data_IF_800673390871
#
_entry.id   IF_800673390871
#
_cell.length_a   1.000
_cell.length_b   1.000
_cell.length_c   1.000
_cell.angle_alpha   90.00
_cell.angle_beta   90.00
_cell.angle_gamma   90.00
#
_symmetry.space_group_name_H-M   'P 1'
#
loop_
_entity.id
_entity.type
_entity.pdbx_description
1 polymer ?
#
# COMPACT_ATOMS: atom_id res chain seq x y z
N UNK A 1 -18.59 21.67 -39.91
CA UNK A 1 -18.08 20.26 -39.04
C UNK A 1 -17.13 19.50 -38.87
N UNK A 2 -16.04 20.21 -38.63
CA UNK A 2 -14.74 19.70 -38.10
C UNK A 2 -14.09 18.90 -37.12
N UNK A 3 -14.14 17.70 -37.07
CA UNK A 3 -14.01 16.84 -36.33
C UNK A 3 -12.40 16.90 -35.49
N UNK A 4 -13.05 17.11 -33.66
CA UNK A 4 -11.13 17.23 -33.26
C UNK A 4 -11.10 16.00 -32.82
N UNK A 5 -10.39 15.55 -33.82
CA UNK A 5 -9.23 14.37 -33.80
C UNK A 5 -8.30 14.70 -32.64
N UNK A 6 -8.53 14.08 -31.51
CA UNK A 6 -7.68 14.06 -30.25
C UNK A 6 -6.48 13.28 -30.74
N UNK A 7 -5.28 14.00 -30.47
CA UNK A 7 -4.25 13.10 -30.95
C UNK A 7 -4.02 11.91 -29.88
N UNK A 8 -4.22 11.04 -30.35
CA UNK A 8 -3.85 9.54 -29.22
C UNK A 8 -2.30 9.22 -28.91
N UNK A 9 -1.62 10.13 -30.19
CA UNK A 9 -0.36 9.52 -30.27
C UNK A 9 0.66 10.14 -29.28
N UNK A 10 0.63 8.79 -28.26
CA UNK A 10 1.56 9.52 -26.82
C UNK A 10 1.42 8.55 -25.80
N UNK A 11 0.43 7.94 -25.83
CA UNK A 11 0.28 6.69 -24.73
C UNK A 11 1.08 5.86 -25.05
N UNK A 12 2.48 5.51 -24.43
CA UNK A 12 2.81 3.95 -24.67
C UNK A 12 2.36 3.23 -23.92
N UNK A 13 1.85 2.06 -24.54
CA UNK A 13 1.10 1.05 -23.85
C UNK A 13 1.97 0.68 -22.48
N UNK A 14 1.61 0.60 -21.27
CA UNK A 14 1.77 0.40 -20.20
C UNK A 14 1.88 -1.35 -19.75
N UNK A 15 2.97 -1.44 -20.07
CA UNK A 15 3.51 -3.14 -20.44
C UNK A 15 3.90 -3.97 -19.15
N UNK A 16 4.17 -3.39 -17.83
CA UNK A 16 4.63 -4.35 -16.70
C UNK A 16 4.07 -3.16 -15.65
N UNK A 17 3.75 -3.59 -14.45
CA UNK A 17 3.00 -2.73 -13.33
C UNK A 17 4.35 -3.03 -12.47
N UNK A 18 4.87 -1.48 -11.93
CA UNK A 18 6.01 -1.69 -11.04
C UNK A 18 5.40 -1.73 -9.52
N UNK A 19 5.55 -2.56 -8.34
CA UNK A 19 5.46 -2.73 -6.86
C UNK A 19 6.51 -2.03 -6.31
N UNK A 20 6.17 -1.28 -5.23
CA UNK A 20 7.08 -1.57 -3.99
C UNK A 20 6.80 -1.11 -2.79
N UNK A 21 7.03 -1.26 -1.63
CA UNK A 21 6.89 -1.41 0.15
C UNK A 21 8.09 -1.51 0.91
N UNK A 22 8.25 -0.85 1.66
CA UNK A 22 9.45 -1.22 2.89
C UNK A 22 9.51 -3.04 3.42
N UNK A 23 8.98 -3.86 2.65
CA UNK A 23 8.92 -5.19 3.17
C UNK A 23 7.76 -6.14 3.29
N UNK A 24 6.94 -7.16 3.73
CA UNK A 24 6.48 -7.86 3.16
C UNK A 24 4.91 -7.42 3.08
N UNK A 25 4.71 -6.23 3.41
CA UNK A 25 3.20 -5.72 3.55
C UNK A 25 2.57 -5.45 2.13
N UNK A 26 3.92 -5.05 1.38
CA UNK A 26 3.30 -4.87 -0.33
C UNK A 26 2.62 -6.37 -0.69
N UNK A 27 3.14 -7.01 -0.27
CA UNK A 27 2.44 -8.91 -0.89
C UNK A 27 0.71 -8.59 -0.38
N UNK A 28 0.40 -7.98 0.12
CA UNK A 28 -0.92 -7.74 0.33
C UNK A 28 -2.14 -7.21 -1.32
N UNK A 29 -1.59 -5.92 -1.31
CA UNK A 29 -1.45 -5.41 -2.79
C UNK A 29 -1.49 -5.85 -3.70
N UNK A 30 -0.02 -6.70 -4.19
CA UNK A 30 0.08 -7.51 -5.03
C UNK A 30 -0.83 -8.52 -5.13
N UNK A 31 -1.30 -9.74 -3.85
CA UNK A 31 -2.19 -10.35 -4.10
C UNK A 31 -3.73 -9.94 -4.94
N UNK A 32 -4.03 -8.91 -4.10
CA UNK A 32 -5.05 -7.96 -4.80
C UNK A 32 -5.08 -8.37 -6.48
N UNK A 33 -4.10 -7.09 -6.95
CA UNK A 33 -3.47 -6.96 -8.32
C UNK A 33 -3.64 -8.41 -8.96
N UNK A 34 -2.48 -9.59 -8.56
CA UNK A 34 -3.12 -10.58 -9.17
C UNK A 34 -4.24 -11.05 -9.65
N UNK A 35 -5.45 -11.05 -8.66
CA UNK A 35 -7.25 -11.47 -8.99
C UNK A 35 -7.63 -10.29 -9.85
N UNK A 36 -7.12 -8.61 -10.30
CA UNK A 36 -7.74 -8.15 -10.49
C UNK A 36 -7.28 -7.79 -12.55
N UNK A 37 -5.84 -7.65 -12.49
CA UNK A 37 -5.71 -7.49 -13.69
C UNK A 37 -4.30 -8.58 -13.64
N UNK A 38 -4.70 -9.98 -13.79
CA UNK A 38 -3.41 -11.42 -14.08
C UNK A 38 -3.10 -10.96 -14.74
N UNK A 39 -3.18 -10.77 -16.32
CA UNK A 39 -2.65 -10.48 -17.47
C UNK A 39 -1.37 -9.96 -17.50
N UNK A 40 -1.15 -8.62 -16.48
CA UNK A 40 -0.08 -7.57 -16.10
C UNK A 40 0.96 -8.33 -15.75
N UNK A 41 2.21 -8.41 -16.30
CA UNK A 41 3.30 -8.07 -15.44
C UNK A 41 3.87 -7.51 -14.33
N UNK A 42 4.34 -7.99 -13.55
CA UNK A 42 4.20 -7.02 -11.91
C UNK A 42 5.80 -7.70 -11.39
N UNK A 43 6.64 -6.38 -11.44
CA UNK A 43 8.00 -6.08 -11.38
C UNK A 43 7.59 -5.70 -9.81
N UNK A 44 7.92 -6.52 -8.42
CA UNK A 44 7.93 -5.72 -7.03
C UNK A 44 9.68 -5.86 -6.42
N UNK A 45 9.40 -4.95 -5.89
CA UNK A 45 10.29 -4.77 -4.95
C UNK A 45 10.35 -4.08 -3.76
N UNK A 46 10.62 -4.70 -2.55
CA UNK A 46 10.97 -4.91 -1.07
C UNK A 46 11.83 -4.24 -0.63
N UNK A 47 12.09 -2.78 -0.07
CA UNK A 47 12.66 -2.49 0.54
C UNK A 47 12.90 -2.86 2.34
N UNK A 48 13.43 -3.89 2.18
CA UNK A 48 13.45 -4.92 3.48
C UNK A 48 14.75 -4.62 4.36
N UNK A 49 15.74 -4.27 3.22
CA UNK A 49 16.92 -3.30 4.28
C UNK A 49 16.47 -1.92 5.24
N UNK A 50 15.63 -1.30 4.80
CA UNK A 50 15.15 0.00 5.60
C UNK A 50 14.09 0.07 6.26
N UNK A 51 13.12 -1.43 6.10
CA UNK A 51 12.19 -1.77 7.01
C UNK A 51 12.43 -0.94 8.60
N UNK A 52 11.70 -0.38 9.25
CA UNK A 52 10.25 -0.31 8.86
C UNK A 52 10.16 1.29 8.35
N UNK A 53 9.55 1.36 7.33
CA UNK A 53 9.18 2.98 6.76
C UNK A 53 8.72 3.79 7.90
N UNK A 54 7.65 3.55 9.28
CA UNK A 54 6.70 3.94 9.42
C UNK A 54 7.76 4.57 10.74
N UNK A 55 9.38 4.12 11.61
CA UNK A 55 10.14 4.92 12.14
C UNK A 55 11.10 5.80 11.20
N UNK A 56 11.12 5.91 10.09
CA UNK A 56 12.35 6.88 9.06
C UNK A 56 11.26 8.51 9.28
N UNK A 57 12.98 9.20 8.56
CA UNK A 57 12.35 10.61 8.41
C UNK A 57 11.77 10.83 7.12
N UNK A 58 10.88 11.46 7.05
CA UNK A 58 10.64 11.73 5.53
C UNK A 58 11.26 12.21 4.30
N UNK A 59 12.45 12.37 4.30
CA UNK A 59 13.42 12.67 3.76
C UNK A 59 13.97 11.46 3.17
N UNK A 60 14.23 10.41 4.05
CA UNK A 60 14.89 9.16 4.12
C UNK A 60 13.94 8.40 3.35
N UNK A 61 12.82 8.22 3.15
CA UNK A 61 11.56 7.57 2.84
C UNK A 61 11.50 8.31 1.04
N UNK A 62 11.60 9.62 1.02
CA UNK A 62 11.86 10.09 0.24
C UNK A 62 13.03 9.20 -0.95
N UNK A 63 14.16 9.71 -0.51
CA UNK A 63 15.54 8.88 -1.50
C UNK A 63 15.39 7.62 -1.23
N UNK A 64 14.88 6.88 -0.67
CA UNK A 64 14.89 5.15 -0.62
C UNK A 64 13.50 5.39 -1.76
N UNK A 65 12.78 5.88 -1.96
CA UNK A 65 11.58 5.80 -2.54
C UNK A 65 12.06 6.34 -4.61
N UNK A 66 13.14 7.49 -4.45
CA UNK A 66 13.63 7.75 -5.59
C UNK A 66 14.50 6.66 -6.26
N UNK A 67 14.95 6.04 -5.59
CA UNK A 67 16.30 5.13 -5.74
C UNK A 67 15.02 3.74 -6.66
N UNK A 68 14.54 3.45 -5.67
CA UNK A 68 12.93 1.94 -6.24
C UNK A 68 12.15 2.54 -7.26
N UNK A 69 11.93 3.71 -7.50
CA UNK A 69 11.43 4.13 -9.03
C UNK A 69 11.61 3.92 -9.73
N UNK A 70 13.40 5.02 -9.67
CA UNK A 70 14.19 4.77 -10.81
C UNK A 70 14.55 3.77 -11.52
N UNK A 71 14.77 2.38 -10.32
CA UNK A 71 15.05 1.00 -10.64
C UNK A 71 13.88 0.20 -11.07
N UNK A 72 12.60 0.69 -10.89
CA UNK A 72 11.26 0.25 -11.22
C UNK A 72 11.20 0.87 -12.95
N UNK A 73 11.69 1.65 -13.08
CA UNK A 73 11.29 2.25 -14.19
C UNK A 73 12.03 1.79 -15.32
N UNK A 74 13.81 1.45 -14.80
CA UNK A 74 14.73 0.74 -15.93
C UNK A 74 13.88 -1.04 -16.10
N UNK A 75 13.33 -1.47 -15.43
CA UNK A 75 13.06 -2.64 -15.54
C UNK A 75 11.65 -2.79 -16.65
N UNK A 76 11.31 -1.11 -17.03
CA UNK A 76 10.00 -1.01 -17.88
C UNK A 76 8.92 -0.86 -17.24
N UNK A 77 8.87 -0.77 -16.48
CA UNK A 77 8.03 -0.64 -15.98
C UNK A 77 6.99 1.33 -16.26
N UNK A 78 5.75 0.90 -16.12
CA UNK A 78 5.39 2.45 -16.96
C UNK A 78 4.18 2.80 -15.70
N UNK A 79 3.58 1.79 -14.86
CA UNK A 79 3.11 2.39 -13.81
C UNK A 79 3.65 1.46 -12.67
N UNK A 80 3.39 2.84 -12.05
CA UNK A 80 4.16 2.27 -10.70
C UNK A 80 2.94 2.10 -9.37
N UNK A 81 2.63 1.27 -8.31
CA UNK A 81 1.85 1.11 -7.19
C UNK A 81 3.17 1.53 -6.10
N UNK A 82 2.62 2.77 -5.56
CA UNK A 82 3.59 2.86 -3.93
C UNK A 82 2.52 2.26 -2.80
N UNK A 83 2.78 0.84 -3.31
CA UNK A 83 1.90 0.01 -1.98
C UNK A 83 2.30 -0.03 -0.36
N UNK A 84 3.60 0.99 0.23
CA UNK A 84 3.84 1.51 1.09
C UNK A 84 3.04 2.91 1.40
N UNK A 85 2.15 2.63 2.93
CA UNK A 85 1.65 3.76 3.22
C UNK A 85 2.61 4.73 4.10
N UNK A 86 3.17 4.43 4.14
CA UNK A 86 4.46 6.18 5.01
C UNK A 86 5.35 5.96 3.63
N UNK A 87 5.75 5.68 2.53
CA UNK A 87 6.23 5.86 1.57
C UNK A 87 4.91 6.26 0.63
N UNK A 88 3.37 6.55 0.24
CA UNK A 88 2.42 7.26 -0.29
C UNK A 88 2.50 8.20 0.51
N UNK A 89 2.11 8.79 1.56
CA UNK A 89 2.40 9.48 2.31
C UNK A 89 3.87 10.83 2.16
N UNK A 90 4.80 10.14 2.45
CA UNK A 90 5.74 11.06 2.20
C UNK A 90 6.72 11.13 1.20
N UNK A 91 6.62 10.47 -0.07
CA UNK A 91 6.92 10.42 -1.39
C UNK A 91 6.26 11.28 -2.39
N UNK A 92 4.75 10.39 -2.23
CA UNK A 92 4.18 10.33 -3.50
C UNK A 92 4.12 11.87 -4.67
N UNK A 93 3.87 12.51 -3.98
CA UNK A 93 3.84 13.96 -4.63
C UNK A 93 5.47 13.85 -5.40
N UNK A 94 6.59 14.14 -4.53
CA UNK A 94 7.84 14.23 -4.83
C UNK A 94 8.25 13.43 -6.15
N UNK A 95 7.55 12.19 -5.99
CA UNK A 95 7.66 10.89 -7.21
C UNK A 95 7.01 11.19 -8.52
N UNK A 96 6.01 12.02 -8.29
CA UNK A 96 5.09 12.34 -9.55
C UNK A 96 5.64 13.84 -10.08
N UNK A 97 6.43 14.74 -9.41
CA UNK A 97 6.93 16.05 -9.63
C UNK A 97 8.59 15.00 -10.74
N UNK A 98 9.10 13.89 -10.28
CA UNK A 98 10.23 13.54 -10.36
C UNK A 98 10.34 13.01 -11.54
N UNK A 99 9.16 11.98 -11.56
CA UNK A 99 8.45 10.84 -12.93
C UNK A 99 7.73 11.23 -13.77
N UNK A 100 7.17 12.72 -14.29
CA UNK A 100 6.10 13.06 -15.23
C UNK A 100 5.66 11.76 -16.05
N UNK A 101 6.77 11.11 -16.33
CA UNK A 101 6.56 10.00 -17.28
C UNK A 101 5.60 9.23 -16.75
N UNK A 102 5.95 8.51 -15.84
CA UNK A 102 5.48 7.65 -15.42
C UNK A 102 4.30 7.53 -14.63
N UNK A 103 3.24 7.03 -14.72
CA UNK A 103 1.87 6.44 -14.09
C UNK A 103 2.21 6.36 -12.43
N UNK A 104 1.82 6.74 -11.79
CA UNK A 104 1.70 6.27 -10.32
C UNK A 104 0.20 6.46 -9.18
N UNK A 105 0.26 5.16 -8.49
CA UNK A 105 -1.08 4.94 -8.38
C UNK A 105 -0.77 4.77 -6.62
N UNK A 106 -0.66 5.24 -5.42
CA UNK A 106 -0.62 5.56 -3.91
C UNK A 106 -1.55 4.74 -3.43
N UNK A 107 -1.40 3.94 -2.40
CA UNK A 107 -2.05 3.17 -1.38
C UNK A 107 -3.95 3.89 -0.65
N UNK A 108 -3.19 5.53 -0.21
CA UNK A 108 -3.67 6.16 0.42
C UNK A 108 -5.24 6.97 -0.79
N UNK A 109 -4.93 7.31 -1.84
CA UNK A 109 -5.72 8.17 -2.43
C UNK A 109 -6.97 7.56 -2.81
N UNK A 110 -6.98 6.42 -3.71
CA UNK A 110 -7.91 5.26 -3.51
C UNK A 110 -8.97 4.97 -2.68
N UNK A 111 -8.27 4.71 -1.32
CA UNK A 111 -9.03 4.50 0.09
C UNK A 111 -9.69 5.64 0.26
N UNK A 112 -9.09 6.93 0.47
CA UNK A 112 -9.89 8.43 0.93
C UNK A 112 -10.81 8.57 -0.16
N UNK A 113 -10.33 8.13 -1.35
CA UNK A 113 -12.07 8.27 -2.64
C UNK A 113 -13.29 7.80 -1.83
N UNK A 114 -12.72 6.59 -1.82
CA UNK A 114 -14.23 5.32 -1.63
C UNK A 114 -14.49 6.07 -0.18
N UNK A 115 -13.32 6.34 0.99
CA UNK A 115 -14.17 6.91 2.35
C UNK A 115 -15.10 7.87 1.58
N UNK A 116 -14.97 8.98 1.06
CA UNK A 116 -15.42 10.34 0.71
C UNK A 116 -16.73 10.14 0.17
N UNK A 117 -17.15 8.66 -0.45
CA UNK A 117 -18.21 8.66 -1.32
C UNK A 117 -19.14 8.07 0.01
N UNK A 118 -18.98 7.49 0.82
CA UNK A 118 -19.66 7.04 1.90
C UNK A 118 -20.50 7.86 2.26
N UNK A 119 -21.54 7.50 3.08
CA UNK A 119 -22.75 8.52 4.03
C UNK A 119 -21.96 9.26 5.34
N UNK A 120 -22.24 10.21 5.99
CA UNK A 120 -21.49 10.36 6.89
C UNK A 120 -21.43 9.66 8.02
N UNK A 121 -20.72 9.15 8.67
CA UNK A 121 -19.52 8.34 9.54
C UNK A 121 -18.44 8.98 10.63
N UNK A 122 -18.04 7.67 11.54
CA UNK A 122 -17.08 7.97 12.11
C UNK A 122 -16.09 6.67 11.79
N UNK A 123 -15.17 6.95 11.31
CA UNK A 123 -13.56 6.32 10.22
C UNK A 123 -12.74 6.32 11.24
N UNK A 124 -12.31 5.10 11.67
CA UNK A 124 -10.97 4.66 12.40
C UNK A 124 -9.84 4.26 11.34
N UNK A 125 -8.70 5.09 11.56
CA UNK A 125 -7.50 4.51 10.80
C UNK A 125 -6.20 4.31 11.82
N UNK A 126 -5.89 2.67 11.83
CA UNK A 126 -4.64 2.24 12.28
C UNK A 126 -3.56 2.63 11.40
N UNK A 127 -3.04 3.01 11.66
CA UNK A 127 -1.63 2.96 10.64
C UNK A 127 -0.16 3.30 11.44
N UNK A 128 1.32 3.65 10.80
CA UNK A 128 2.27 3.60 11.37
C UNK A 128 2.21 5.03 11.69
N UNK A 129 3.62 5.25 12.70
CA UNK A 129 3.86 6.44 13.40
C UNK A 129 3.68 7.61 12.33
N UNK A 130 4.75 7.68 11.10
CA UNK A 130 4.24 8.27 10.15
C UNK A 130 3.68 8.37 9.44
N UNK A 131 2.50 7.41 8.86
CA UNK A 131 1.52 7.69 7.82
C UNK A 131 0.39 8.50 9.09
N UNK A 132 0.29 8.31 10.04
CA UNK A 132 -0.55 8.81 11.48
C UNK A 132 -0.31 10.50 11.33
N UNK A 133 1.51 10.63 11.60
CA UNK A 133 1.81 12.21 11.72
C UNK A 133 1.41 12.80 10.85
N UNK A 134 1.73 12.39 9.50
CA UNK A 134 1.52 12.95 7.91
C UNK A 134 0.23 13.56 7.55
N UNK A 135 -0.83 13.31 8.31
CA UNK A 135 -1.89 13.84 7.83
C UNK A 135 -2.73 13.62 6.86
N UNK A 136 -1.88 12.70 6.03
CA UNK A 136 -2.41 12.81 4.68
C UNK A 136 -3.86 12.06 4.25
N UNK A 137 -4.07 10.83 5.15
CA UNK A 137 -4.94 10.22 4.81
C UNK A 137 -6.00 11.78 5.73
N UNK A 138 -6.52 12.39 6.75
CA UNK A 138 -7.45 13.04 7.25
C UNK A 138 -7.28 14.67 6.56
N UNK A 139 -6.35 15.26 5.94
CA UNK A 139 -6.39 16.05 4.92
C UNK A 139 -7.23 16.36 3.79
N UNK A 140 -6.57 14.85 2.82
CA UNK A 140 -7.38 14.62 2.07
C UNK A 140 -8.78 14.34 1.80
N UNK A 141 -9.38 13.35 3.50
CA UNK A 141 -10.89 13.37 3.26
C UNK A 141 -11.50 14.57 3.16
N UNK A 142 -11.11 15.15 4.40
CA UNK A 142 -11.79 16.74 4.63
C UNK A 142 -11.83 17.11 3.67
N UNK A 143 -10.71 17.41 2.64
CA UNK A 143 -10.72 18.16 1.23
C UNK A 143 -11.90 17.57 0.61
N UNK A 144 -12.32 16.50 0.74
CA UNK A 144 -12.94 15.93 -0.34
C UNK A 144 -14.59 15.43 0.25
N UNK A 145 -14.42 15.75 1.51
CA UNK A 145 -16.18 15.52 1.86
C UNK A 145 -15.89 15.12 3.56
N UNK A 146 -16.26 16.74 4.11
CA UNK A 146 -15.91 16.93 5.76
C UNK A 146 -17.08 16.64 6.47
N UNK A 147 -18.14 15.37 6.07
CA UNK A 147 -19.14 14.81 6.70
C UNK A 147 -18.44 13.63 7.53
N UNK A 148 -17.70 13.27 6.51
CA UNK A 148 -17.12 12.06 7.54
C UNK A 148 -15.59 12.47 7.74
N UNK A 149 -15.94 11.91 9.16
CA UNK A 149 -15.17 12.18 10.78
C UNK A 149 -13.56 10.94 10.61
N UNK A 150 -12.62 11.65 10.42
CA UNK A 150 -11.35 10.62 10.55
C UNK A 150 -10.67 10.63 11.71
N UNK A 151 -10.89 9.31 12.10
CA UNK A 151 -10.01 9.09 13.67
C UNK A 151 -9.06 8.68 13.53
N UNK A 152 -7.25 8.78 13.48
CA UNK A 152 -6.11 8.43 13.24
C UNK A 152 -5.52 7.79 14.70
N UNK A 153 -5.08 6.83 14.71
CA UNK A 153 -4.25 6.30 15.41
C UNK A 153 -3.21 5.40 15.09
N UNK A 154 -1.86 5.62 15.85
CA UNK A 154 -0.66 4.98 15.78
C UNK A 154 -0.44 3.72 16.45
N UNK A 155 -0.10 2.88 15.75
CA UNK A 155 -0.37 1.28 16.17
C UNK A 155 1.31 0.62 15.71
N UNK A 156 2.80 0.92 16.71
CA UNK A 156 3.44 0.60 15.77
C UNK A 156 4.10 -0.93 16.23
N UNK A 157 3.65 -1.47 17.45
CA UNK A 157 3.99 -2.84 17.33
C UNK A 157 2.91 -4.22 16.79
N UNK A 158 2.42 -3.59 15.75
CA UNK A 158 1.44 -4.41 14.80
C UNK A 158 2.62 -4.79 13.69
N UNK A 159 3.04 -3.95 13.51
CA UNK A 159 4.18 -4.51 12.06
C UNK A 159 4.94 -5.41 12.59
N UNK A 160 6.15 -4.77 13.58
CA UNK A 160 6.59 -5.90 14.04
C UNK A 160 5.95 -7.45 14.68
N UNK A 161 4.75 -7.44 15.07
CA UNK A 161 4.20 -8.76 15.74
C UNK A 161 3.97 -9.39 14.40
N UNK A 162 3.73 -8.61 13.70
CA UNK A 162 2.96 -9.44 11.95
C UNK A 162 4.47 -9.99 11.47
N UNK A 163 5.80 -9.66 10.87
CA UNK A 163 7.13 -9.74 10.78
C UNK A 163 7.26 -11.01 11.95
N UNK A 164 7.28 -10.45 12.96
CA UNK A 164 8.04 -11.83 13.82
C UNK A 164 6.95 -12.88 13.89
N UNK A 165 5.71 -13.26 12.95
CA UNK A 165 5.73 -14.61 12.78
C UNK A 165 4.20 -14.95 13.99
N UNK A 166 3.76 -13.85 14.90
CA UNK A 166 2.71 -13.97 15.93
C UNK A 166 1.26 -13.85 15.11
N UNK A 167 0.92 -13.69 13.74
CA UNK A 167 -0.24 -13.83 13.20
C UNK A 167 -0.84 -15.19 13.89
N UNK A 168 -2.52 -15.04 13.94
CA UNK A 168 -3.22 -16.02 14.27
C UNK A 168 -2.94 -16.65 15.81
N UNK A 169 -1.76 -16.50 16.62
CA UNK A 169 -1.36 -16.96 18.38
C UNK A 169 -2.45 -16.63 18.69
N UNK A 170 -3.17 -15.40 19.05
CA UNK A 170 -4.16 -14.60 20.04
C UNK A 170 -3.38 -13.51 20.54
N UNK A 171 -2.27 -13.61 20.04
CA UNK A 171 -1.14 -12.11 20.75
C UNK A 171 -1.36 -10.96 19.95
N UNK A 172 -2.06 -11.51 18.15
CA UNK A 172 -2.18 -10.23 17.28
C UNK A 172 -4.07 -9.55 18.20
N UNK A 173 -5.04 -10.74 18.17
CA UNK A 173 -5.76 -9.82 18.81
C UNK A 173 -5.60 -9.40 20.09
N UNK A 174 -4.75 -9.80 20.99
CA UNK A 174 -4.72 -9.04 22.03
C UNK A 174 -4.49 -7.75 21.85
N UNK A 175 -2.97 -7.65 21.30
CA UNK A 175 -2.25 -5.86 20.93
C UNK A 175 -3.23 -5.58 20.20
N UNK A 176 -4.30 -5.85 19.04
CA UNK A 176 -4.84 -5.32 18.23
C UNK A 176 -6.17 -4.62 19.13
N UNK A 177 -6.75 -5.63 19.70
CA UNK A 177 -7.50 -5.21 20.61
C UNK A 177 -7.35 -4.39 22.25
N UNK A 178 -5.85 -4.00 22.70
CA UNK A 178 -5.28 -2.80 23.23
C UNK A 178 -5.26 -1.70 22.52
N UNK A 179 -4.96 -1.28 21.18
CA UNK A 179 -5.51 -0.16 20.54
C UNK A 179 -6.50 0.22 20.29
N UNK A 180 -7.71 -0.71 20.26
CA UNK A 180 -8.95 -0.40 19.60
C UNK A 180 -9.74 -0.08 20.96
N UNK A 181 -9.23 -0.04 21.87
CA UNK A 181 -9.87 0.65 23.25
C UNK A 181 -9.56 1.93 23.67
N UNK A 182 -8.53 2.49 22.94
CA UNK A 182 -8.64 3.75 22.60
C UNK A 182 -9.49 4.48 22.37
N UNK A 183 -10.05 5.57 23.52
CA UNK A 183 -11.28 6.32 23.11
C UNK A 183 -11.34 7.18 21.62
N UNK A 184 -10.45 7.49 21.02
CA UNK A 184 -10.68 7.85 19.67
C UNK A 184 -10.65 6.72 18.63
N UNK A 185 -11.09 5.90 19.03
CA UNK A 185 -11.78 4.57 18.36
C UNK A 185 -13.46 4.30 19.05
N UNK A 186 -13.51 5.12 19.84
CA UNK A 186 -15.41 4.52 19.89
C UNK A 186 -16.28 5.67 19.07
N UNK A 187 -16.79 4.58 18.98
CA UNK A 187 -18.19 4.99 17.99
C UNK A 187 -18.06 4.94 16.58
N UNK A 188 -16.72 4.36 16.12
CA UNK A 188 -16.40 4.10 14.55
C UNK A 188 -17.29 3.00 13.83
N UNK A 189 -17.72 3.03 12.51
CA UNK A 189 -18.69 2.56 11.84
C UNK A 189 -17.84 1.77 10.55
N UNK A 190 -16.52 2.02 10.38
CA UNK A 190 -15.33 1.59 9.60
C UNK A 190 -13.98 1.98 10.10
N UNK A 191 -13.30 0.66 9.71
CA UNK A 191 -11.98 0.50 10.21
C UNK A 191 -11.07 0.52 9.26
N UNK A 192 -10.67 1.41 8.90
CA UNK A 192 -9.23 1.87 7.75
C UNK A 192 -7.65 0.55 8.16
N UNK A 193 -7.41 -0.12 7.36
CA UNK A 193 -6.04 -0.70 7.96
C UNK A 193 -4.89 0.12 6.80
N UNK A 194 -4.55 0.99 7.88
CA UNK A 194 -3.44 2.35 6.80
C UNK A 194 -2.54 1.56 6.51
N UNK A 195 -1.83 0.61 7.08
CA UNK A 195 -0.81 0.11 6.88
C UNK A 195 -0.82 -1.21 5.72
N UNK A 196 -0.24 -1.90 4.68
CA UNK A 196 -0.16 -2.78 4.06
C UNK A 196 0.01 -4.22 4.75
N UNK A 197 0.45 -4.11 6.20
CA UNK A 197 0.04 -5.36 6.75
C UNK A 197 -0.94 -5.67 7.70
N UNK A 198 -1.68 -4.47 7.70
CA UNK A 198 -2.91 -4.88 8.89
C UNK A 198 -4.03 -5.64 7.73
N UNK A 199 -4.22 -5.75 6.57
CA UNK A 199 -4.86 -6.34 5.97
C UNK A 199 -4.77 -8.06 6.31
N UNK A 200 -3.70 -8.40 7.24
CA UNK A 200 -3.24 -9.54 7.96
C UNK A 200 -4.13 -9.78 8.76
N UNK A 201 -4.59 -8.80 9.74
CA UNK A 201 -5.42 -8.78 10.83
C UNK A 201 -7.00 -8.30 10.79
N UNK A 202 -7.71 -9.13 9.92
CA UNK A 202 -8.72 -8.99 9.38
C UNK A 202 -8.93 -9.70 10.29
N UNK A 203 -9.18 -11.30 10.50
CA UNK A 203 -9.82 -11.72 10.95
C UNK A 203 -9.71 -11.90 12.99
N UNK A 204 -8.64 -11.32 12.72
CA UNK A 204 -8.35 -10.92 14.56
C UNK A 204 -9.39 -9.46 14.66
N UNK A 205 -9.61 -8.71 13.75
CA UNK A 205 -10.14 -7.24 13.95
C UNK A 205 -12.04 -7.85 14.25
N UNK A 206 -11.96 -9.06 13.29
CA UNK A 206 -13.37 -9.21 13.24
C UNK A 206 -13.96 -10.35 14.73
N UNK A 207 -12.83 -11.17 15.29
CA UNK A 207 -13.27 -11.23 16.81
C UNK A 207 -13.32 -10.14 17.84
N UNK A 208 -12.97 -9.06 17.77
CA UNK A 208 -12.95 -8.02 18.89
C UNK A 208 -14.03 -6.77 18.23
N UNK A 209 -14.53 -6.77 17.05
CA UNK A 209 -15.24 -5.56 16.45
C UNK A 209 -16.27 -6.08 15.79
N UNK A 210 -17.75 -5.86 16.45
CA UNK A 210 -18.92 -6.51 16.55
C UNK A 210 -19.24 -4.78 15.31
N UNK A 211 -20.36 -5.38 13.97
CA UNK A 211 -20.60 -4.14 13.39
C UNK A 211 -19.63 -2.83 12.79
N UNK A 212 -18.91 -2.81 13.01
CA UNK A 212 -17.45 -2.37 12.02
C UNK A 212 -17.53 -2.38 11.27
N UNK A 213 -16.91 -2.17 9.91
CA UNK A 213 -17.25 -2.82 8.40
C UNK A 213 -15.27 -2.35 8.56
N UNK A 214 -15.09 -3.29 8.27
CA UNK A 214 -13.27 -3.56 7.95
C UNK A 214 -13.17 -2.96 6.10
N UNK A 215 -12.39 -2.10 6.01
CA UNK A 215 -12.46 -1.26 4.48
C UNK A 215 -10.89 -2.22 3.89
N UNK A 216 -11.21 -2.89 3.07
CA UNK A 216 -10.96 -3.90 2.22
C UNK A 216 -10.10 -3.09 1.43
N UNK A 217 -9.33 -2.19 1.86
CA UNK A 217 -7.71 -1.04 1.27
C UNK A 217 -7.09 -1.92 0.07
N UNK A 218 -6.12 -3.10 0.10
CA UNK A 218 -5.65 -4.04 -0.74
C UNK A 218 -6.46 -3.77 -2.14
N UNK A 219 -7.79 -4.25 -2.21
CA UNK A 219 -8.65 -4.47 -3.49
C UNK A 219 -8.81 -3.49 -3.92
N UNK A 220 -9.40 -1.91 -3.34
CA UNK A 220 -9.66 -0.81 -3.22
C UNK A 220 -8.76 -0.36 -4.33
N UNK A 221 -7.25 -0.35 -3.89
CA UNK A 221 -6.51 0.09 -4.37
C UNK A 221 -6.25 -0.83 -6.17
N UNK A 222 -6.01 -2.04 -6.04
CA UNK A 222 -6.14 -2.63 -7.33
C UNK A 222 -6.88 -2.72 -8.28
N UNK A 223 -8.51 -2.21 -8.02
CA UNK A 223 -9.53 -1.46 -8.73
C UNK A 223 -8.86 -0.06 -9.19
N UNK A 224 -8.46 0.65 -8.77
CA UNK A 224 -7.70 1.54 -9.14
C UNK A 224 -6.86 1.51 -9.83
N UNK A 225 -6.01 0.79 -9.86
CA UNK A 225 -4.55 0.15 -10.77
C UNK A 225 -5.94 -0.13 -11.68
N UNK A 226 -6.60 -1.29 -12.35
CA UNK A 226 -6.88 -1.67 -12.78
C UNK A 226 -7.42 -0.49 -14.30
N UNK A 227 -7.73 0.63 -13.66
CA UNK A 227 -8.26 1.65 -14.54
C UNK A 227 -6.95 2.06 -15.46
N UNK A 228 -5.81 2.41 -14.94
CA UNK A 228 -4.87 2.66 -15.97
C UNK A 228 -4.55 1.37 -16.64
N UNK A 229 -4.53 0.23 -16.20
CA UNK A 229 -4.14 -1.11 -17.38
C UNK A 229 -4.76 -0.88 -18.17
N UNK A 230 -4.00 -0.66 -19.94
CA UNK A 230 -4.35 -0.68 -21.13
C UNK A 230 -3.54 -1.46 -21.67
N UNK A 231 -2.91 -2.39 -20.75
CA UNK A 231 -1.08 -2.73 -21.59
C UNK A 231 -1.78 -4.67 -22.06
N UNK A 232 -1.42 -4.62 -22.95
CA UNK A 232 -1.15 -6.20 -23.49
C UNK A 232 -0.87 -6.93 -22.81
N UNK A 233 -1.05 -8.19 -22.97
CA UNK A 233 -0.95 -9.73 -21.98
C UNK A 233 0.99 -9.50 -21.90
N UNK A 234 1.55 -9.40 -20.61
CA UNK A 234 2.90 -9.22 -20.82
C UNK A 234 3.18 -10.35 -19.32
N UNK A 235 4.26 -11.44 -20.27
CA UNK A 235 5.12 -12.65 -19.27
C UNK A 235 5.82 -12.14 -18.20
N UNK A 236 6.04 -13.28 -17.19
CA UNK A 236 6.67 -12.97 -16.15
C UNK A 236 6.85 -11.85 -14.90
N UNK A 237 6.68 -11.96 -13.84
CA UNK A 237 6.66 -11.39 -12.68
C UNK A 237 8.22 -11.90 -12.12
N UNK A 238 8.71 -10.39 -11.67
CA UNK A 238 9.75 -10.57 -10.83
C UNK A 238 9.74 -9.95 -9.59
N UNK A 239 11.05 -10.67 -8.75
CA UNK A 239 10.98 -10.43 -7.24
C UNK A 239 12.08 -9.57 -6.95
N UNK A 240 12.37 -8.49 -6.51
CA UNK A 240 13.69 -7.90 -5.95
C UNK A 240 13.45 -7.22 -4.40
N UNK A 241 14.28 -7.91 -3.75
CA UNK A 241 14.31 -7.35 -2.13
C UNK A 241 16.05 -6.97 -2.24
N UNK A 242 15.68 -5.58 -1.29
CA UNK A 242 17.52 -4.89 -1.00
C UNK A 242 18.37 -5.87 0.27
N UNK A 243 17.44 -6.44 1.03
CA UNK A 243 18.08 -7.26 2.28
C UNK A 243 17.20 -8.80 1.82
N UNK A 244 17.72 -10.06 1.84
CA UNK A 244 17.20 -11.60 1.64
C UNK A 244 17.25 -12.00 3.32
N UNK A 245 16.18 -12.37 3.84
CA UNK A 245 16.06 -13.21 5.40
C UNK A 245 15.30 -14.22 4.99
N UNK A 246 15.41 -15.52 5.83
CA UNK A 246 14.98 -16.33 5.47
C UNK A 246 13.24 -16.06 6.49
N UNK A 247 13.28 -15.36 7.75
CA UNK A 247 11.92 -15.00 8.08
C UNK A 247 10.76 -14.08 6.73
N UNK A 248 11.57 -13.49 5.99
CA UNK A 248 10.67 -12.35 4.86
C UNK A 248 10.00 -14.15 3.75
N UNK A 249 11.24 -14.65 3.47
CA UNK A 249 11.09 -15.69 2.87
C UNK A 249 9.87 -16.43 3.30
N UNK A 250 9.50 -17.33 4.17
CA UNK A 250 8.94 -18.13 4.82
C UNK A 250 7.70 -17.05 5.10
N UNK A 251 7.33 -15.95 5.65
CA UNK A 251 6.59 -15.42 6.03
C UNK A 251 5.67 -15.30 4.44
N UNK A 252 6.64 -15.19 3.43
CA UNK A 252 5.83 -14.84 1.82
C UNK A 252 5.31 -16.02 1.38
N UNK A 253 6.21 -17.02 1.50
CA UNK A 253 5.48 -18.44 1.59
C UNK A 253 4.32 -18.96 1.84
N UNK A 254 4.30 -18.91 2.99
CA UNK A 254 3.65 -19.19 4.30
C UNK A 254 2.33 -18.13 4.28
N UNK A 255 2.31 -16.92 4.25
CA UNK A 255 1.08 -16.07 4.60
C UNK A 255 0.34 -15.31 2.49
N UNK A 256 1.32 -15.74 2.02
CA UNK A 256 0.72 -14.97 0.43
C UNK A 256 0.78 -16.39 -0.86
N UNK A 257 1.67 -17.82 -0.31
CA UNK A 257 1.62 -18.54 -1.19
C UNK A 257 2.53 -18.21 -2.41
N UNK A 258 3.42 -17.29 -2.49
CA UNK A 258 4.67 -16.48 -2.89
C UNK A 258 5.74 -17.45 -3.33
N UNK A 259 5.42 -18.67 -3.50
CA UNK A 259 7.32 -19.15 -3.90
C UNK A 259 7.89 -19.05 -5.28
N UNK A 260 8.61 -17.78 -4.96
CA UNK A 260 9.18 -16.86 -5.92
C UNK A 260 10.87 -17.11 -6.19
N UNK A 261 11.23 -16.71 -7.16
CA UNK A 261 12.51 -16.44 -6.99
C UNK A 261 13.14 -15.39 -6.75
N UNK A 262 13.50 -14.85 -5.62
CA UNK A 262 13.57 -13.67 -5.13
C UNK A 262 15.43 -13.26 -5.34
N UNK A 263 15.40 -12.19 -6.29
CA UNK A 263 16.18 -11.56 -6.81
C UNK A 263 17.06 -10.58 -5.62
N UNK A 264 17.98 -10.15 -4.71
CA UNK A 264 18.89 -9.45 -4.18
C UNK A 264 19.31 -8.43 -5.28
N UNK A 265 18.92 -7.11 -4.78
CA UNK A 265 19.16 -5.51 -5.64
C UNK A 265 19.76 -4.96 -4.45
N UNK A 266 20.68 -3.99 -4.15
CA UNK A 266 20.82 -3.07 -3.17
C UNK A 266 20.95 -2.24 -4.29
N UNK A 267 19.98 -1.06 -4.18
CA UNK A 267 20.10 0.42 -4.55
C UNK A 267 21.39 0.84 -4.11
N UNK A 268 22.36 1.66 -3.85
CA UNK A 268 22.89 2.73 -3.52
C UNK A 268 22.61 4.16 -3.39
N UNK A 269 22.94 4.11 -2.41
CA UNK A 269 22.58 5.61 -1.44
C UNK A 269 23.22 6.84 -2.40
#
# INVERSE_FOLDING_TARGET
>A
MARLLVNLQGMSSIRKIGLFDSGLGGLTVLRALNKMVPDAAKVYYGDTLHLPYGDKSDEAIVGYSMEIVQFLKDQGCGLIVIACNSASAAAGKALEERFPELTFVNVIDPVVDYLASLSPQRVGLLGTRATVRSGAYSDKLAAKNSEVELQALATPLLVPLIEDGFLGTGIDASVLAHYLKDPAMNGITSLVPGCTHYPLLEEAAASILSGVHWVDAPSIVAEAVAKHWTGEQSEGNAFYLSDRTDNFLRLAEKTFGIDAQWELVRLED
#
